data_IF_382640903866
#
_entry.id   IF_382640903866
#
_cell.length_a   1.000
_cell.length_b   1.000
_cell.length_c   1.000
_cell.angle_alpha   90.00
_cell.angle_beta   90.00
_cell.angle_gamma   90.00
#
_symmetry.space_group_name_H-M   'P 1'
#
loop_
_entity.id
_entity.type
_entity.pdbx_description
1 polymer ?
#
# COMPACT_ATOMS: atom_id res chain seq x y z
N UNK A 1 29.21 -51.05 -14.49
CA UNK A 1 27.81 -51.23 -14.47
C UNK A 1 27.78 -50.76 -12.93
N UNK A 2 28.20 -50.70 -11.89
CA UNK A 2 28.40 -49.87 -10.52
C UNK A 2 28.54 -48.49 -10.21
N UNK A 3 29.37 -47.67 -11.36
CA UNK A 3 30.41 -46.22 -11.27
C UNK A 3 28.93 -45.94 -11.87
N UNK A 4 28.73 -46.37 -13.10
CA UNK A 4 26.92 -45.82 -13.71
C UNK A 4 26.21 -45.20 -13.47
N UNK A 5 25.75 -45.88 -12.56
CA UNK A 5 24.37 -45.68 -11.59
C UNK A 5 24.81 -44.76 -10.46
N UNK A 6 26.72 -44.57 -9.93
CA UNK A 6 26.49 -43.84 -8.89
C UNK A 6 26.30 -42.39 -9.52
N UNK A 7 27.24 -42.24 -10.33
CA UNK A 7 27.24 -40.67 -11.52
C UNK A 7 25.98 -40.17 -12.21
N UNK A 8 25.06 -41.36 -12.55
CA UNK A 8 23.52 -40.94 -12.60
C UNK A 8 22.69 -40.27 -11.35
N UNK A 9 22.88 -41.19 -10.04
CA UNK A 9 22.67 -40.79 -8.53
C UNK A 9 22.92 -39.18 -8.34
N UNK A 10 23.98 -39.06 -8.75
CA UNK A 10 24.48 -37.51 -8.16
C UNK A 10 23.95 -36.64 -9.10
N UNK A 11 23.71 -36.55 -10.59
CA UNK A 11 23.47 -35.72 -11.33
C UNK A 11 21.90 -35.56 -11.14
N UNK A 12 21.00 -36.62 -10.38
CA UNK A 12 19.94 -36.27 -9.85
C UNK A 12 19.63 -35.20 -8.71
N UNK A 13 20.35 -35.52 -7.90
CA UNK A 13 20.40 -34.69 -6.62
C UNK A 13 21.05 -33.00 -7.11
N UNK A 14 21.65 -32.86 -8.30
CA UNK A 14 21.82 -31.78 -8.23
C UNK A 14 20.24 -30.54 -8.85
N UNK A 15 19.51 -31.66 -9.39
CA UNK A 15 18.26 -30.98 -10.01
C UNK A 15 17.18 -30.68 -9.06
N UNK A 16 17.40 -31.06 -7.77
CA UNK A 16 16.74 -30.86 -6.32
C UNK A 16 17.43 -29.56 -5.70
N UNK A 17 18.23 -29.04 -5.73
CA UNK A 17 18.92 -27.98 -5.06
C UNK A 17 19.13 -26.41 -5.79
N UNK A 18 18.03 -26.66 -6.93
CA UNK A 18 18.14 -25.72 -8.27
C UNK A 18 16.84 -25.02 -7.20
N UNK A 19 16.09 -24.88 -6.26
CA UNK A 19 15.49 -23.79 -5.96
C UNK A 19 15.93 -22.60 -5.45
N UNK A 20 16.08 -21.46 -6.16
CA UNK A 20 16.30 -19.54 -5.86
C UNK A 20 15.73 -19.63 -4.58
N UNK A 21 16.70 -19.27 -3.23
CA UNK A 21 16.06 -19.17 -2.47
C UNK A 21 15.91 -17.49 -2.59
N UNK A 22 14.18 -17.22 -2.97
CA UNK A 22 13.86 -16.21 -3.69
C UNK A 22 13.92 -15.28 -1.88
N UNK A 23 14.69 -14.86 -1.53
CA UNK A 23 14.71 -13.94 -0.24
C UNK A 23 13.50 -13.83 0.42
N UNK A 24 13.14 -14.81 1.16
CA UNK A 24 11.59 -15.32 1.85
C UNK A 24 11.09 -13.83 2.91
N UNK A 25 10.93 -12.77 2.58
CA UNK A 25 10.41 -11.45 3.45
C UNK A 25 9.60 -11.04 3.34
N UNK A 26 8.25 -10.60 3.88
CA UNK A 26 6.94 -10.10 3.73
C UNK A 26 7.10 -8.50 3.54
N UNK A 27 6.52 -8.22 2.96
CA UNK A 27 6.28 -6.73 2.33
C UNK A 27 5.99 -6.15 4.14
N UNK A 28 7.08 -4.90 4.66
CA UNK A 28 6.52 -4.73 5.37
C UNK A 28 5.42 -3.52 5.96
N UNK A 29 4.76 -2.84 5.06
CA UNK A 29 3.08 -2.88 5.05
C UNK A 29 2.52 -3.91 5.61
N UNK A 30 2.80 -5.20 5.44
CA UNK A 30 1.70 -6.49 6.09
C UNK A 30 2.72 -6.80 7.61
N UNK A 31 3.39 -6.22 8.18
CA UNK A 31 3.91 -6.22 9.64
C UNK A 31 2.82 -6.17 10.53
N UNK A 32 2.06 -6.73 11.02
CA UNK A 32 1.30 -6.51 11.93
C UNK A 32 1.71 -6.88 13.59
N UNK A 33 1.79 -5.98 14.33
CA UNK A 33 2.15 -6.45 16.07
C UNK A 33 1.22 -7.28 16.97
N UNK A 34 1.59 -8.15 17.68
CA UNK A 34 0.69 -9.13 18.20
C UNK A 34 0.37 -8.21 19.28
N UNK A 35 -1.19 -9.02 19.37
CA UNK A 35 -2.06 -8.35 20.75
C UNK A 35 -2.02 -6.71 20.54
N UNK A 36 -2.45 -6.66 19.20
CA UNK A 36 -2.95 -5.41 18.61
C UNK A 36 -4.37 -5.47 17.71
N UNK A 37 -5.19 -4.62 18.07
CA UNK A 37 -6.33 -4.81 16.90
C UNK A 37 -5.73 -4.29 15.89
N UNK A 38 -6.28 -5.15 14.58
CA UNK A 38 -6.80 -4.81 13.47
C UNK A 38 -7.60 -4.85 12.63
N UNK A 39 -7.93 -4.85 11.65
CA UNK A 39 -8.90 -4.52 10.75
C UNK A 39 -8.98 -5.71 9.05
N UNK A 40 -10.20 -6.17 8.64
CA UNK A 40 -10.04 -6.92 8.07
C UNK A 40 -10.39 -5.41 6.54
N UNK A 41 -9.90 -5.68 5.83
CA UNK A 41 -9.44 -4.42 4.67
C UNK A 41 -10.24 -5.32 3.13
N UNK A 42 -10.53 -6.26 2.89
CA UNK A 42 -10.97 -6.84 1.95
C UNK A 42 -12.40 -7.33 1.82
N UNK A 43 -13.19 -7.11 1.61
CA UNK A 43 -14.74 -7.37 0.94
C UNK A 43 -15.41 -8.36 2.37
N UNK A 44 -14.54 -9.27 2.19
CA UNK A 44 -14.66 -10.85 3.09
C UNK A 44 -13.05 -10.92 2.90
N UNK A 45 -12.60 -11.89 3.83
CA UNK A 45 -11.74 -12.51 4.57
C UNK A 45 -12.47 -13.90 4.50
N UNK A 46 -11.28 -15.41 4.49
CA UNK A 46 -11.81 -16.26 4.95
C UNK A 46 -10.69 -16.39 6.06
N UNK A 47 -11.06 -17.60 7.14
CA UNK A 47 -10.63 -17.73 8.51
C UNK A 47 -10.09 -19.09 8.44
N UNK A 48 -9.34 -19.85 8.51
CA UNK A 48 -8.87 -20.76 7.99
C UNK A 48 -8.20 -21.56 9.12
N UNK A 49 -8.25 -23.40 9.26
CA UNK A 49 -7.90 -23.79 10.50
C UNK A 49 -6.21 -23.82 10.14
N UNK A 50 -5.40 -23.60 9.12
CA UNK A 50 -3.76 -23.69 9.28
C UNK A 50 -3.82 -22.19 8.52
N UNK A 51 -2.23 -22.24 8.38
CA UNK A 51 -1.85 -20.63 7.52
C UNK A 51 -1.53 -21.39 5.74
N UNK A 52 -2.43 -21.64 5.34
CA UNK A 52 -2.63 -22.36 3.80
C UNK A 52 -3.61 -22.03 3.15
N UNK A 53 -3.71 -21.50 1.96
CA UNK A 53 -5.05 -21.14 1.39
C UNK A 53 -6.00 -22.49 0.90
N UNK A 54 -5.21 -23.99 1.22
CA UNK A 54 -5.84 -25.14 0.35
C UNK A 54 -6.51 -25.83 2.22
N UNK A 55 -6.31 -24.86 3.15
CA UNK A 55 -6.57 -25.26 4.49
C UNK A 55 -8.41 -25.05 4.79
N UNK A 56 -9.15 -26.08 5.39
CA UNK A 56 -10.10 -26.04 5.88
C UNK A 56 -10.79 -24.62 6.05
N UNK A 57 -11.47 -24.09 5.65
CA UNK A 57 -12.10 -22.83 6.11
C UNK A 57 -13.17 -23.05 7.22
N UNK A 58 -13.16 -22.32 8.75
CA UNK A 58 -13.76 -22.40 9.02
C UNK A 58 -14.65 -21.03 9.19
N UNK A 59 -14.45 -19.99 9.04
CA UNK A 59 -15.30 -18.72 8.96
C UNK A 59 -14.93 -18.15 7.93
N UNK A 60 -16.25 -16.51 7.66
CA UNK A 60 -15.60 -15.45 6.63
C UNK A 60 -15.94 -14.10 7.96
N UNK A 61 -15.33 -13.38 7.57
CA UNK A 61 -15.27 -11.97 8.44
C UNK A 61 -15.38 -10.77 7.39
N UNK A 62 -16.25 -10.23 7.52
CA UNK A 62 -16.23 -8.98 6.68
C UNK A 62 -15.46 -7.70 6.37
N UNK A 63 -15.55 -6.76 5.69
CA UNK A 63 -14.72 -5.59 5.71
C UNK A 63 -14.92 -5.16 7.18
N UNK A 64 -13.86 -4.14 7.62
CA UNK A 64 -13.62 -3.22 9.08
C UNK A 64 -13.99 -4.27 10.32
N UNK A 65 -14.77 -4.94 10.37
CA UNK A 65 -14.66 -6.07 11.14
C UNK A 65 -13.53 -6.20 12.24
N UNK A 66 -13.29 -5.93 13.26
CA UNK A 66 -11.53 -5.97 13.77
C UNK A 66 -11.77 -7.23 14.31
N UNK A 67 -10.19 -7.59 14.79
CA UNK A 67 -9.56 -8.74 15.13
C UNK A 67 -8.62 -8.76 15.62
N UNK A 68 -7.69 -9.19 17.03
CA UNK A 68 -6.79 -9.56 17.40
C UNK A 68 -5.73 -10.30 16.46
N UNK A 69 -4.72 -9.37 16.39
CA UNK A 69 -3.45 -10.72 16.07
C UNK A 69 -2.70 -11.07 17.44
N UNK A 70 -3.03 -12.43 17.40
CA UNK A 70 -2.29 -13.51 18.13
C UNK A 70 -1.10 -13.87 17.95
N UNK A 71 -0.71 -14.11 16.79
CA UNK A 71 0.43 -14.53 16.30
C UNK A 71 1.16 -14.38 15.32
N UNK A 72 2.24 -13.97 14.43
CA UNK A 72 2.63 -14.17 13.30
C UNK A 72 3.51 -15.54 12.93
N UNK A 73 2.74 -16.08 12.16
CA UNK A 73 3.56 -17.49 11.33
C UNK A 73 4.85 -17.04 10.49
N UNK A 74 5.63 -18.10 10.48
CA UNK A 74 7.22 -17.82 9.84
C UNK A 74 6.58 -18.05 7.93
N UNK A 75 4.88 -18.41 8.09
CA UNK A 75 4.40 -18.70 6.06
C UNK A 75 4.04 -17.71 6.09
N UNK A 76 4.69 -17.45 4.52
CA UNK A 76 4.93 -16.13 3.81
C UNK A 76 3.93 -17.08 2.20
N UNK A 77 2.95 -15.90 1.94
CA UNK A 77 2.18 -16.68 0.49
C UNK A 77 2.67 -14.93 0.03
N UNK A 78 3.17 -15.43 -1.25
CA UNK A 78 2.81 -14.33 -2.62
C UNK A 78 1.88 -14.47 -3.43
N UNK A 79 0.91 -13.17 -3.50
CA UNK A 79 0.02 -12.78 -4.46
C UNK A 79 0.23 -11.86 -5.79
N UNK A 80 0.90 -12.34 -6.71
CA UNK A 80 1.70 -11.01 -7.21
C UNK A 80 2.44 -10.28 -6.76
N UNK A 81 2.87 -9.21 -6.49
CA UNK A 81 4.03 -8.62 -5.79
C UNK A 81 3.85 -8.20 -4.39
N UNK A 82 2.72 -8.89 -3.62
CA UNK A 82 2.33 -8.48 -2.54
C UNK A 82 2.70 -10.34 -1.52
N UNK A 83 3.81 -9.94 -0.35
CA UNK A 83 4.42 -11.15 0.39
C UNK A 83 3.83 -10.38 1.32
N UNK A 84 2.88 -11.49 1.81
CA UNK A 84 2.57 -11.34 3.67
C UNK A 84 2.92 -12.90 4.25
N UNK A 85 2.77 -12.87 5.51
CA UNK A 85 3.01 -13.32 6.63
C UNK A 85 1.19 -13.91 6.60
N UNK A 86 0.89 -15.68 7.41
CA UNK A 86 -0.45 -15.83 7.83
C UNK A 86 -0.45 -15.28 9.27
N UNK A 87 -1.43 -14.83 9.81
CA UNK A 87 -1.31 -14.52 11.08
C UNK A 87 -2.75 -15.51 11.64
N UNK A 88 -2.09 -16.15 13.17
CA UNK A 88 -3.22 -16.17 13.78
C UNK A 88 -3.96 -15.18 14.63
N UNK A 89 -5.41 -15.10 14.77
CA UNK A 89 -6.27 -14.44 14.87
C UNK A 89 -7.24 -14.46 16.00
N UNK A 90 -7.72 -13.80 16.69
CA UNK A 90 -9.06 -13.97 17.77
C UNK A 90 -10.27 -13.12 17.20
N UNK A 91 -11.22 -13.30 16.96
CA UNK A 91 -12.88 -12.44 16.55
C UNK A 91 -13.71 -12.90 17.62
N UNK A 92 -14.45 -11.61 17.45
CA UNK A 92 -15.66 -11.78 18.25
C UNK A 92 -17.31 -12.19 16.96
N UNK A 93 -17.57 -12.89 17.02
CA UNK A 93 -18.54 -13.37 16.15
C UNK A 93 -20.32 -13.39 17.22
N UNK A 94 -21.14 -12.63 17.36
CA UNK A 94 -21.68 -12.82 18.34
C UNK A 94 -20.80 -12.65 20.14
N UNK A 95 -21.59 -13.72 20.78
CA UNK A 95 -21.52 -13.53 21.89
C UNK A 95 -20.03 -14.81 21.98
N UNK A 96 -19.44 -15.26 20.97
CA UNK A 96 -18.32 -16.15 21.30
C UNK A 96 -16.99 -15.60 20.42
N UNK A 97 -15.94 -15.73 20.83
CA UNK A 97 -14.85 -15.67 20.40
C UNK A 97 -14.12 -16.62 20.08
N UNK A 98 -13.70 -16.36 18.53
CA UNK A 98 -13.36 -17.70 17.95
C UNK A 98 -12.42 -17.36 17.33
N UNK A 99 -10.99 -18.50 16.66
CA UNK A 99 -9.73 -18.32 16.50
C UNK A 99 -9.66 -18.64 15.31
N UNK A 100 -8.25 -18.45 14.43
CA UNK A 100 -7.93 -18.96 13.15
C UNK A 100 -7.26 -18.57 12.57
N UNK A 101 -6.91 -18.43 11.03
CA UNK A 101 -5.75 -17.93 9.95
C UNK A 101 -6.18 -17.20 9.31
N UNK A 102 -5.72 -15.85 9.02
CA UNK A 102 -6.07 -14.95 7.80
C UNK A 102 -4.27 -14.89 7.51
N UNK A 103 -4.67 -14.38 6.22
CA UNK A 103 -3.71 -14.24 5.10
C UNK A 103 -3.80 -12.41 5.42
N UNK A 104 -2.05 -12.17 5.79
CA UNK A 104 -1.94 -10.56 6.35
C UNK A 104 -1.97 -9.40 5.11
N UNK A 105 -2.17 -9.82 3.96
CA UNK A 105 -2.34 -9.06 2.77
C UNK A 105 -3.84 -8.82 2.85
N UNK A 106 -5.07 -9.56 3.28
CA UNK A 106 -6.47 -9.13 3.68
C UNK A 106 -6.58 -8.06 5.10
N UNK A 107 -5.59 -7.89 5.95
CA UNK A 107 -5.92 -7.04 6.60
C UNK A 107 -5.65 -5.69 6.25
N UNK A 108 -6.13 -4.60 6.76
CA UNK A 108 -5.52 -2.74 6.53
C UNK A 108 -4.26 -2.64 7.03
N UNK A 109 -3.85 -2.06 5.82
CA UNK A 109 -1.83 -1.45 6.32
C UNK A 109 -2.13 -0.45 7.15
N UNK A 110 -3.48 0.10 7.27
CA UNK A 110 -3.85 1.11 8.53
C UNK A 110 -5.00 1.61 8.44
N UNK A 111 -5.39 2.21 9.09
CA UNK A 111 -7.12 2.82 9.59
C UNK A 111 -7.01 3.58 10.81
N UNK A 112 -8.31 4.55 10.58
CA UNK A 112 -8.57 5.91 11.47
C UNK A 112 -9.57 6.11 11.54
N UNK A 113 -10.60 6.51 12.90
CA UNK A 113 -11.83 6.88 13.35
C UNK A 113 -11.77 8.17 13.45
N UNK A 114 -12.66 8.86 12.78
CA UNK A 114 -13.75 9.85 13.13
C UNK A 114 -14.42 10.48 12.78
N UNK A 115 -15.65 10.93 13.35
CA UNK A 115 -16.73 11.70 13.18
C UNK A 115 -17.63 10.51 12.90
N UNK A 116 -17.67 9.73 13.92
CA UNK A 116 -18.34 8.41 13.35
C UNK A 116 -18.28 7.54 12.29
N UNK A 117 -16.84 8.01 11.29
CA UNK A 117 -16.87 6.95 10.50
C UNK A 117 -15.25 6.12 10.34
N UNK A 118 -14.88 5.17 9.93
CA UNK A 118 -13.95 4.24 10.20
C UNK A 118 -13.13 4.18 8.48
N UNK A 119 -12.04 5.07 8.15
CA UNK A 119 -10.82 4.93 7.48
C UNK A 119 -10.37 3.99 7.00
N UNK A 120 -9.79 3.13 6.05
CA UNK A 120 -9.22 1.92 5.82
C UNK A 120 -8.47 2.41 4.78
N UNK A 121 -7.32 2.32 4.86
CA UNK A 121 -6.45 1.78 3.83
C UNK A 121 -5.66 0.99 3.62
N UNK A 122 -5.34 -0.04 2.49
CA UNK A 122 -5.10 -1.26 1.92
C UNK A 122 -4.71 -1.47 0.94
N UNK A 123 -3.89 -3.04 0.45
CA UNK A 123 -3.54 -3.22 -1.12
C UNK A 123 -4.65 -4.11 -1.90
N UNK A 124 -5.29 -4.16 -2.62
CA UNK A 124 -6.21 -4.79 -3.07
C UNK A 124 -5.90 -5.86 -4.18
N UNK A 125 -4.83 -5.25 -5.01
CA UNK A 125 -4.23 -6.42 -5.96
C UNK A 125 -2.84 -5.39 -6.62
N UNK A 126 -2.29 -7.05 -7.80
CA UNK A 126 -1.24 -6.10 -8.50
C UNK A 126 -1.70 -6.37 -10.02
N UNK A 127 -1.67 -5.14 -10.67
CA UNK A 127 -1.90 -5.41 -12.23
C UNK A 127 -0.39 -5.21 -13.06
N UNK A 128 -0.84 -6.05 -13.98
CA UNK A 128 0.48 -5.83 -15.30
C UNK A 128 0.06 -4.49 -16.22
N UNK A 129 1.01 -3.82 -16.24
CA UNK A 129 0.96 -2.63 -17.17
C UNK A 129 2.20 -2.62 -17.94
N UNK A 130 2.03 -1.93 -19.21
CA UNK A 130 2.70 -1.62 -20.46
C UNK A 130 3.87 -0.52 -19.48
N UNK A 131 5.07 -0.44 -19.57
CA UNK A 131 6.56 0.53 -19.12
C UNK A 131 5.69 1.69 -20.56
N UNK A 132 6.14 2.90 -19.39
CA UNK A 132 5.61 4.32 -20.29
C UNK A 132 7.15 4.54 -21.16
N UNK A 133 7.87 4.03 -20.99
CA UNK A 133 9.31 4.65 -21.25
C UNK A 133 9.79 3.30 -22.81
N UNK A 134 9.03 2.41 -21.98
CA UNK A 134 9.47 0.90 -22.82
C UNK A 134 7.94 -0.30 -23.03
N UNK A 135 6.97 0.35 -23.84
CA UNK A 135 5.81 -0.02 -23.90
C UNK A 135 5.99 -1.69 -24.39
N UNK A 136 7.03 -2.27 -24.97
CA UNK A 136 7.32 -3.95 -24.76
C UNK A 136 7.16 -4.33 -23.33
N UNK A 137 7.91 -3.87 -22.63
CA UNK A 137 7.92 -4.15 -21.33
C UNK A 137 6.42 -4.13 -20.45
N UNK A 138 6.37 -5.32 -20.12
CA UNK A 138 5.32 -5.68 -18.96
C UNK A 138 5.72 -5.13 -17.88
N UNK A 139 5.14 -4.57 -16.70
CA UNK A 139 6.10 -3.81 -15.69
C UNK A 139 4.93 -4.57 -14.39
N UNK A 140 4.89 -5.19 -12.97
CA UNK A 140 3.70 -5.08 -11.98
C UNK A 140 3.68 -4.29 -11.35
N UNK A 141 2.08 -3.52 -11.42
CA UNK A 141 2.02 -2.55 -10.13
C UNK A 141 0.64 -2.72 -9.18
N UNK A 142 1.11 -2.44 -7.89
CA UNK A 142 0.29 -2.50 -7.00
C UNK A 142 -0.95 -1.44 -6.72
N UNK A 143 -2.47 -1.62 -6.12
CA UNK A 143 -3.20 -0.96 -6.58
C UNK A 143 -3.81 -1.05 -5.27
N UNK A 144 -3.59 0.07 -4.60
CA UNK A 144 -4.20 0.37 -3.08
C UNK A 144 -5.52 0.71 -3.14
N UNK A 145 -6.23 0.73 -2.09
CA UNK A 145 -7.60 1.41 -1.78
C UNK A 145 -7.48 2.45 -0.50
N UNK A 146 -8.25 3.33 -0.16
CA UNK A 146 -9.02 3.99 0.63
C UNK A 146 -10.32 3.36 0.90
N UNK A 147 -10.83 3.17 2.20
CA UNK A 147 -12.77 3.02 2.44
C UNK A 147 -12.89 3.64 3.05
N UNK A 148 -14.15 4.26 3.02
CA UNK A 148 -14.94 5.03 4.53
C UNK A 148 -16.18 3.98 5.03
N UNK A 149 -16.13 3.86 5.79
CA UNK A 149 -17.39 2.90 6.28
C UNK A 149 -18.17 3.59 7.41
N UNK A 150 -19.56 3.53 7.80
CA UNK A 150 -20.19 4.01 8.76
C UNK A 150 -20.51 2.19 9.25
N UNK A 151 -20.11 1.90 10.70
CA UNK A 151 -20.15 0.43 10.91
C UNK A 151 -19.91 -0.72 9.74
N UNK A 152 -20.61 -1.38 9.56
CA UNK A 152 -19.72 -2.30 8.57
C UNK A 152 -20.49 -1.73 6.73
N UNK A 153 -21.09 -0.56 6.83
CA UNK A 153 -21.40 -0.08 5.67
C UNK A 153 -20.68 0.82 5.05
N UNK A 154 -19.84 0.24 3.71
CA UNK A 154 -18.78 0.64 2.69
C UNK A 154 -19.94 1.93 2.02
N UNK A 155 -19.21 3.65 2.48
CA UNK A 155 -19.67 4.70 2.01
C UNK A 155 -19.11 4.97 0.58
N UNK A 156 -18.21 5.30 0.80
CA UNK A 156 -17.18 5.24 -0.66
C UNK A 156 -16.06 4.67 -0.81
N UNK A 157 -15.18 4.41 -1.59
CA UNK A 157 -13.56 4.11 -2.29
C UNK A 157 -13.35 4.74 -3.45
N UNK A 158 -12.33 4.55 -3.27
CA UNK A 158 -11.30 4.93 -4.24
C UNK A 158 -9.79 4.41 -3.94
N UNK A 159 -9.78 4.20 -5.05
CA UNK A 159 -8.51 3.30 -5.88
C UNK A 159 -7.09 4.04 -6.48
N UNK A 160 -5.76 3.46 -6.64
CA UNK A 160 -4.49 4.53 -6.68
C UNK A 160 -3.60 3.38 -6.76
N UNK A 161 -2.39 3.72 -7.33
CA UNK A 161 -0.96 2.49 -7.33
C UNK A 161 -0.22 2.73 -6.81
N UNK A 162 0.65 2.30 -6.21
CA UNK A 162 1.66 2.41 -5.25
C UNK A 162 2.95 1.62 -5.33
N UNK A 163 3.07 1.77 -7.04
CA UNK A 163 4.53 1.09 -7.37
C UNK A 163 4.47 -0.51 -7.32
N UNK A 164 6.13 -0.78 -7.55
CA UNK A 164 6.40 -2.58 -7.91
C UNK A 164 6.01 -2.79 -5.80
N UNK A 165 6.73 -3.82 -6.01
CA UNK A 165 6.46 -4.88 -4.37
C UNK A 165 7.29 -4.34 -3.42
N UNK A 166 8.53 -3.41 -4.52
CA UNK A 166 9.50 -2.76 -3.72
C UNK A 166 9.37 -1.98 -2.87
N UNK A 167 8.21 -0.99 -3.20
CA UNK A 167 7.50 0.38 -2.37
C UNK A 167 6.80 0.04 -1.28
N UNK A 168 6.58 -1.05 -1.26
CA UNK A 168 5.80 -1.74 0.02
C UNK A 168 6.60 -2.23 1.46
N UNK A 169 7.88 -1.44 1.58
CA UNK A 169 8.69 -1.62 2.74
C UNK A 169 7.80 -1.04 3.90
N UNK A 170 7.32 0.43 3.55
CA UNK A 170 6.53 0.72 4.51
C UNK A 170 5.14 1.17 3.84
N UNK A 171 4.15 1.30 5.09
CA UNK A 171 2.52 2.26 4.53
C UNK A 171 2.54 2.75 6.21
N UNK A 172 2.06 3.99 5.68
CA UNK A 172 1.33 5.11 6.71
C UNK A 172 0.27 5.13 6.34
N UNK A 173 -0.88 5.54 7.17
CA UNK A 173 -1.99 6.49 6.93
C UNK A 173 -2.33 6.87 7.64
N UNK A 174 -2.83 8.16 7.88
CA UNK A 174 -3.05 9.81 8.28
C UNK A 174 -4.12 10.21 8.25
N UNK A 175 -5.14 11.42 8.87
CA UNK A 175 -5.83 11.92 8.85
C UNK A 175 -5.29 13.58 9.36
N UNK A 176 -5.58 14.63 8.07
CA UNK A 176 -5.00 15.50 8.05
C UNK A 176 -6.28 16.77 8.35
N UNK A 177 -6.04 17.83 8.49
CA UNK A 177 -7.17 19.14 8.66
C UNK A 177 -8.30 18.97 7.17
N UNK A 178 -9.03 20.08 6.81
CA UNK A 178 -9.08 20.36 6.08
C UNK A 178 -8.65 21.00 4.17
N UNK A 179 -7.64 21.35 5.40
CA UNK A 179 -6.53 22.60 4.84
C UNK A 179 -6.83 23.81 4.36
N UNK A 180 -8.22 24.72 4.80
CA UNK A 180 -9.20 25.56 4.55
C UNK A 180 -9.31 25.54 3.22
N UNK A 181 -9.23 24.32 2.85
CA UNK A 181 -10.13 23.74 1.17
C UNK A 181 -11.70 23.93 1.46
N UNK A 182 -12.41 25.05 0.80
CA UNK A 182 -13.54 25.22 0.80
C UNK A 182 -14.58 23.64 0.70
N UNK A 183 -15.61 23.44 2.19
CA UNK A 183 -16.55 22.28 2.38
C UNK A 183 -15.22 20.80 2.23
N UNK A 184 -14.23 20.69 2.58
CA UNK A 184 -14.05 19.94 2.82
C UNK A 184 -13.68 19.59 4.33
N UNK A 185 -14.17 18.15 4.99
CA UNK A 185 -14.15 17.92 6.11
C UNK A 185 -12.92 17.73 6.60
N UNK A 186 -12.07 17.10 6.19
CA UNK A 186 -10.54 16.34 6.19
C UNK A 186 -9.90 15.88 5.17
N UNK A 187 -8.65 15.88 5.21
CA UNK A 187 -8.06 15.28 4.33
C UNK A 187 -7.41 14.00 4.98
N UNK A 188 -7.32 12.28 4.02
CA UNK A 188 -6.74 11.39 4.08
C UNK A 188 -5.76 11.42 3.20
N UNK A 189 -4.11 11.14 4.10
CA UNK A 189 -3.07 10.79 3.81
C UNK A 189 -2.54 9.44 3.40
N UNK A 190 -2.02 8.49 2.40
CA UNK A 190 -1.47 7.11 2.54
C UNK A 190 -0.52 7.28 1.49
N UNK A 191 0.72 6.99 2.08
CA UNK A 191 1.82 6.59 2.03
C UNK A 191 2.30 4.98 2.07
N UNK A 192 3.12 4.79 0.80
CA UNK A 192 3.90 3.76 0.40
C UNK A 192 5.45 3.97 0.08
N UNK A 193 6.27 3.63 1.05
CA UNK A 193 7.81 3.78 0.22
C UNK A 193 8.30 2.26 0.39
N UNK A 194 9.53 2.55 -0.48
CA UNK A 194 10.72 1.46 -0.42
C UNK A 194 11.69 1.28 1.15
N UNK A 195 12.20 1.08 1.24
CA UNK A 195 13.31 0.78 2.22
C UNK A 195 15.23 1.20 1.75
N UNK A 196 15.16 2.03 0.39
CA UNK A 196 16.33 1.62 -0.45
C UNK A 196 16.98 2.99 -1.54
N UNK A 197 17.55 3.37 -1.70
CA UNK A 197 18.20 4.53 -2.48
C UNK A 197 17.39 4.19 -4.22
N UNK A 198 16.62 5.00 -4.67
CA UNK A 198 16.05 4.93 -6.03
C UNK A 198 15.10 4.44 -5.96
N UNK A 199 14.09 3.69 -5.21
CA UNK A 199 12.86 3.40 -5.11
C UNK A 199 12.30 4.16 -4.63
N UNK A 200 11.21 4.57 -5.70
CA UNK A 200 9.85 5.30 -4.87
C UNK A 200 9.19 5.39 -3.96
N UNK A 201 8.87 6.31 -3.13
CA UNK A 201 7.66 7.00 -2.39
C UNK A 201 6.51 7.51 -3.08
N UNK A 202 5.52 7.13 -2.41
CA UNK A 202 4.15 7.38 -2.99
C UNK A 202 2.98 7.72 -2.07
N UNK A 203 2.70 9.44 -2.61
CA UNK A 203 1.85 10.04 -1.59
C UNK A 203 0.71 10.19 -2.11
N UNK A 204 -1.07 9.49 -1.86
CA UNK A 204 -1.77 9.90 -2.04
C UNK A 204 -2.76 10.45 -1.24
N UNK A 205 -2.88 11.84 -1.96
CA UNK A 205 -3.86 12.22 -0.60
C UNK A 205 -5.58 12.45 -1.28
N UNK A 206 -6.23 12.23 -0.03
CA UNK A 206 -7.64 12.08 -0.50
C UNK A 206 -8.82 12.76 0.23
N UNK A 207 -9.19 13.89 -0.30
CA UNK A 207 -10.16 14.73 0.48
C UNK A 207 -11.68 13.82 0.71
N UNK A 208 -11.83 14.51 1.59
CA UNK A 208 -12.75 13.53 2.34
C UNK A 208 -14.10 15.06 2.37
N UNK A 209 -15.58 14.96 1.88
CA UNK A 209 -16.47 15.89 2.07
C UNK A 209 -18.01 14.97 1.84
N UNK A 210 -19.10 15.00 2.20
CA UNK A 210 -20.31 14.86 1.84
C UNK A 210 -20.58 13.29 1.88
N UNK A 211 -19.68 12.79 2.50
CA UNK A 211 -19.60 11.20 2.38
C UNK A 211 -18.90 10.74 1.24
N UNK A 212 -18.04 11.58 0.31
CA UNK A 212 -17.36 11.46 -0.36
C UNK A 212 -15.72 11.76 -0.95
N UNK A 213 -15.04 10.52 -1.39
CA UNK A 213 -13.78 10.65 -1.55
C UNK A 213 -13.33 10.79 -2.82
N UNK A 214 -12.67 11.88 -2.76
CA UNK A 214 -11.98 13.01 -4.09
C UNK A 214 -10.50 12.77 -3.51
N UNK A 215 -9.77 11.93 -4.88
CA UNK A 215 -8.59 11.42 -4.93
C UNK A 215 -7.89 13.41 -5.78
N UNK A 216 -6.67 13.14 -5.11
CA UNK A 216 -5.96 14.75 -5.97
C UNK A 216 -5.20 13.54 -6.43
N UNK A 217 -4.35 14.25 -7.62
CA UNK A 217 -3.37 13.48 -8.09
C UNK A 217 -2.38 12.96 -7.18
N UNK A 218 -1.52 11.90 -7.56
CA UNK A 218 -0.20 10.98 -6.69
C UNK A 218 0.70 11.81 -6.76
N UNK A 219 1.72 11.93 -5.41
CA UNK A 219 2.50 12.43 -5.48
C UNK A 219 3.63 11.39 -5.10
N UNK A 220 5.12 11.47 -6.44
CA UNK A 220 5.86 10.30 -6.35
C UNK A 220 6.96 11.14 -5.78
N UNK A 221 7.93 10.62 -4.63
CA UNK A 221 9.05 11.36 -4.43
C UNK A 221 10.48 10.13 -4.06
N UNK A 222 11.33 10.21 -4.88
CA UNK A 222 12.66 9.05 -4.89
C UNK A 222 14.37 10.14 -4.81
N UNK A 223 14.93 9.57 -4.20
CA UNK A 223 16.38 10.12 -4.24
C UNK A 223 17.08 8.65 -4.15
N UNK A 224 18.57 9.59 -4.56
CA UNK A 224 19.95 8.65 -4.82
C UNK A 224 20.93 9.08 -4.45
N UNK A 225 21.03 8.76 -3.90
CA UNK A 225 22.45 9.24 -2.72
C UNK A 225 22.28 10.87 -2.92
N UNK A 226 23.35 11.61 -3.13
CA UNK A 226 23.59 12.81 -3.90
C UNK A 226 23.68 13.07 -4.96
N UNK A 227 23.34 12.08 -5.80
CA UNK A 227 23.47 12.28 -7.43
C UNK A 227 22.34 12.28 -8.46
N UNK A 228 20.78 12.29 -7.33
CA UNK A 228 19.57 12.30 -7.81
C UNK A 228 18.70 12.96 -7.33
N UNK A 229 17.89 13.20 -7.24
CA UNK A 229 16.54 13.26 -6.25
C UNK A 229 15.22 13.87 -7.48
N UNK A 230 14.06 13.44 -7.31
CA UNK A 230 12.88 13.83 -7.67
C UNK A 230 11.92 14.00 -6.44
N UNK A 231 11.50 15.44 -6.21
CA UNK A 231 10.33 15.38 -5.03
C UNK A 231 9.28 16.32 -5.66
N UNK A 232 8.11 15.61 -5.06
CA UNK A 232 6.92 16.66 -5.30
C UNK A 232 5.77 16.39 -4.15
N UNK A 233 5.67 17.64 -4.10
CA UNK A 233 4.18 18.18 -2.93
C UNK A 233 3.41 19.40 -3.24
N UNK A 234 1.99 19.07 -2.07
CA UNK A 234 1.05 19.80 -2.54
C UNK A 234 1.69 20.91 -1.82
N UNK A 235 1.35 22.39 -2.04
CA UNK A 235 1.24 23.41 -1.17
C UNK A 235 -0.64 23.89 -0.85
N UNK A 236 -1.13 23.80 -0.08
CA UNK A 236 -2.73 23.98 0.39
C UNK A 236 -2.64 25.62 0.89
N UNK A 237 -4.19 25.84 0.94
CA UNK A 237 -3.96 27.01 1.48
C UNK A 237 -3.86 27.68 2.65
N UNK A 238 -3.71 26.81 3.91
CA UNK A 238 -3.29 26.77 4.87
C UNK A 238 -1.52 26.79 4.99
N UNK A 239 -0.91 26.46 3.89
CA UNK A 239 0.61 26.66 4.09
C UNK A 239 1.20 27.92 3.23
N UNK A 240 2.52 27.94 3.80
CA UNK A 240 3.42 28.87 3.59
C UNK A 240 3.74 29.21 1.49
N UNK A 241 2.80 30.13 1.33
CA UNK A 241 2.34 30.56 -0.31
C UNK A 241 1.18 30.08 -0.61
N UNK A 242 0.38 29.33 0.00
CA UNK A 242 -1.50 28.75 -0.18
C UNK A 242 -2.03 29.78 -1.16
N UNK A 243 -2.38 29.69 -1.73
CA UNK A 243 -3.84 30.20 -2.47
C UNK A 243 -4.94 29.80 -2.00
N UNK A 244 -6.54 30.54 -1.84
CA UNK A 244 -7.67 30.42 -1.45
C UNK A 244 -8.11 29.64 -2.21
N UNK A 245 -8.81 28.50 -1.97
CA UNK A 245 -9.58 27.80 -3.33
C UNK A 245 -8.53 27.12 -3.84
N UNK A 246 -7.71 26.72 -4.07
CA UNK A 246 -6.64 26.07 -4.68
C UNK A 246 -5.41 25.21 -4.05
N UNK A 247 -5.35 24.38 -4.86
CA UNK A 247 -3.49 23.50 -3.84
C UNK A 247 -2.96 23.46 -5.15
N UNK A 248 -1.63 23.54 -4.87
CA UNK A 248 -0.56 23.76 -5.94
C UNK A 248 0.51 22.52 -5.73
N UNK A 249 0.50 21.69 -6.57
CA UNK A 249 1.43 20.92 -7.63
C UNK A 249 2.94 21.46 -7.39
N UNK A 250 4.32 21.23 -6.63
CA UNK A 250 5.19 21.45 -6.87
C UNK A 250 5.81 20.09 -7.43
N UNK A 251 7.03 19.96 -8.24
CA UNK A 251 7.80 19.26 -8.54
C UNK A 251 9.32 20.10 -8.56
N UNK A 252 10.14 19.21 -7.70
CA UNK A 252 11.95 19.58 -7.75
C UNK A 252 12.43 18.20 -8.20
N UNK A 253 13.33 18.35 -9.30
CA UNK A 253 14.37 17.14 -9.25
C UNK A 253 15.59 18.12 -9.76
N UNK A 254 16.77 17.35 -9.67
CA UNK A 254 17.99 17.70 -9.10
C UNK A 254 18.93 16.29 -9.65
N UNK A 255 19.73 16.43 -10.92
CA UNK A 255 21.09 15.61 -11.05
C UNK A 255 22.50 16.09 -10.93
N UNK A 256 22.95 15.41 -10.51
CA UNK A 256 24.69 15.77 -11.11
C UNK A 256 25.41 15.32 -12.18
N UNK A 257 25.82 16.03 -12.90
CA UNK A 257 26.53 15.41 -13.69
C UNK A 257 28.03 15.27 -13.75
N UNK A 258 28.69 14.91 -15.09
CA UNK A 258 30.28 13.81 -14.73
C UNK A 258 30.65 15.19 -13.91
N UNK A 259 31.23 16.07 -13.81
CA UNK A 259 31.49 16.98 -12.86
C UNK A 259 31.06 17.68 -11.51
N UNK A 260 30.20 16.54 -11.41
CA UNK A 260 29.66 16.97 -9.91
C UNK A 260 28.87 18.65 -9.97
N UNK A 261 28.46 19.43 -10.97
CA UNK A 261 27.64 20.13 -11.20
C UNK A 261 26.01 19.91 -10.71
N UNK A 262 25.13 20.56 -10.54
CA UNK A 262 23.83 20.26 -10.03
C UNK A 262 23.32 21.04 -11.70
N UNK A 263 21.88 20.19 -11.82
CA UNK A 263 21.00 20.55 -13.04
C UNK A 263 20.10 20.34 -12.06
N UNK A 264 18.93 21.98 -12.29
CA UNK A 264 18.03 21.94 -11.17
C UNK A 264 16.77 21.70 -11.95
N UNK A 265 15.91 21.24 -12.35
CA UNK A 265 14.30 21.23 -12.85
C UNK A 265 13.20 21.83 -11.69
N UNK A 266 12.50 22.30 -12.08
CA UNK A 266 11.35 22.86 -11.35
C UNK A 266 9.90 23.29 -11.90
N UNK A 267 8.79 22.64 -11.33
CA UNK A 267 7.82 22.12 -12.00
C UNK A 267 6.36 22.69 -11.13
N UNK A 268 5.54 23.80 -11.37
CA UNK A 268 4.28 23.57 -10.73
C UNK A 268 2.89 23.87 -11.37
N UNK A 269 1.90 23.07 -11.01
CA UNK A 269 0.68 23.46 -11.41
C UNK A 269 -0.40 23.67 -10.58
N UNK A 270 -1.36 24.30 -10.99
CA UNK A 270 -1.97 25.15 -9.97
C UNK A 270 -3.68 24.43 -9.79
N UNK A 271 -4.29 23.71 -9.17
CA UNK A 271 -5.69 22.98 -9.03
C UNK A 271 -6.57 23.70 -8.60
N UNK A 272 -7.64 24.38 -9.49
CA UNK A 272 -8.44 25.40 -8.74
C UNK A 272 -9.90 24.27 -8.08
N UNK A 273 -9.90 24.63 -7.02
CA UNK A 273 -10.78 24.05 -6.05
C UNK A 273 -12.64 24.76 -5.76
N UNK A 274 -13.59 24.15 -6.79
CA UNK A 274 -14.63 24.84 -6.61
C UNK A 274 -15.23 24.42 -5.48
N UNK A 275 -15.35 24.05 -4.53
CA UNK A 275 -15.93 23.21 -3.23
C UNK A 275 -16.51 22.16 -3.83
N UNK A 276 -16.09 21.58 -4.77
CA UNK A 276 -16.96 20.27 -5.25
C UNK A 276 -15.81 19.19 -6.33
N UNK A 277 -14.80 19.72 -6.78
CA UNK A 277 -14.23 19.29 -7.81
C UNK A 277 -12.95 20.34 -7.86
N UNK A 278 -12.19 19.72 -8.85
CA UNK A 278 -10.68 20.65 -9.04
C UNK A 278 -10.59 20.20 -10.45
N UNK A 279 -9.76 21.70 -10.87
CA UNK A 279 -9.32 21.80 -12.49
C UNK A 279 -8.02 22.05 -12.30
N UNK A 280 -7.40 21.81 -13.36
CA UNK A 280 -6.09 22.16 -13.64
C UNK A 280 -6.63 23.81 -14.42
N UNK A 281 -5.64 24.66 -13.65
CA UNK A 281 -5.66 25.87 -14.13
C UNK A 281 -4.97 25.85 -15.92
#
# INVERSE_FOLDING_TARGET
MKALFTVLFLFIIQIFSAQEEDYEYANGVFHFEENKTQKIFTDWTRIRQSPNTNAQILDSLQTNQPIVILKKEETILKLGERRANWYKISYQKGDKTSEGYVWGGNLCVGYRNKNGYDFLFGLTKTVNKKDKQSPEITIQQNIAAIKVLEGNALIDEVSFETGSGESLSFGTFNIESNHKLQNVELTLKATVSGEACGIPSYDQYVLFKDKKLIVLPQLMNVGDADVYYHSEEFVFPNDKGGIPNAFIFKMEEMEKDDRDREKKKRASKTYLWDGNSYKLK
#
